data_IF_852638344642
#
_entry.id   IF_852638344642
#
_cell.length_a   1.000
_cell.length_b   1.000
_cell.length_c   1.000
_cell.angle_alpha   90.00
_cell.angle_beta   90.00
_cell.angle_gamma   90.00
#
_symmetry.space_group_name_H-M   'P 1'
#
loop_
_entity.id
_entity.type
_entity.pdbx_description
1 polymer ?
#
# COMPACT_ATOMS: atom_id res chain seq x y z
N UNK A 1 -17.05 -3.95 -7.67
CA UNK A 1 -15.57 -3.32 -6.36
C UNK A 1 -16.24 -3.99 -4.65
N UNK A 2 -15.41 -4.95 -4.25
CA UNK A 2 -16.01 -4.94 -2.87
C UNK A 2 -15.69 -4.16 -1.84
N UNK A 3 -16.64 -4.38 -0.66
CA UNK A 3 -16.41 -3.18 0.56
C UNK A 3 -15.15 -2.78 0.68
N UNK A 4 -14.10 -4.41 0.94
CA UNK A 4 -13.01 -4.29 1.59
C UNK A 4 -12.30 -3.37 0.45
N UNK A 5 -12.63 -3.90 -0.76
CA UNK A 5 -11.44 -2.89 -1.73
C UNK A 5 -11.60 -1.14 -1.49
N UNK A 6 -12.74 -0.95 -1.32
CA UNK A 6 -12.78 0.41 -1.32
C UNK A 6 -12.22 1.01 0.49
N UNK A 7 -12.18 0.47 1.25
CA UNK A 7 -11.32 0.64 2.07
C UNK A 7 -10.20 0.61 1.96
N UNK A 8 -9.69 -0.26 1.50
CA UNK A 8 -8.00 -0.81 1.01
C UNK A 8 -8.41 0.97 0.24
N UNK A 9 -8.51 1.15 -0.59
CA UNK A 9 -8.20 2.21 -1.50
C UNK A 9 -8.40 3.73 -0.62
N UNK A 10 -9.19 3.79 0.15
CA UNK A 10 -8.84 4.82 1.05
C UNK A 10 -7.89 4.79 2.38
N UNK A 11 -7.04 3.92 1.81
CA UNK A 11 -6.16 3.71 3.41
C UNK A 11 -4.84 3.86 2.20
N UNK A 12 -4.80 3.54 1.09
CA UNK A 12 -3.78 3.33 0.60
C UNK A 12 -4.07 3.67 -1.33
N UNK A 13 -4.05 4.51 -1.77
CA UNK A 13 -4.32 4.91 -3.17
C UNK A 13 -2.69 5.37 -3.99
N UNK A 14 -2.83 4.56 -5.13
CA UNK A 14 -1.60 5.04 -5.93
C UNK A 14 -1.80 6.97 -6.00
N UNK A 15 -2.64 7.13 -6.68
CA UNK A 15 -2.77 8.52 -6.75
C UNK A 15 -2.08 9.63 -5.16
N UNK A 16 -2.94 9.33 -4.23
CA UNK A 16 -2.30 9.81 -3.01
C UNK A 16 -1.04 9.63 -2.41
N UNK A 17 -0.50 8.51 -2.49
CA UNK A 17 1.25 7.85 -2.77
C UNK A 17 2.19 9.11 -3.32
N UNK A 18 1.58 9.36 -4.60
CA UNK A 18 2.09 9.88 -5.87
C UNK A 18 2.38 11.03 -5.31
N UNK A 19 1.03 11.83 -5.07
CA UNK A 19 1.14 13.41 -4.44
C UNK A 19 1.92 13.64 -3.40
N UNK A 20 2.09 12.77 -2.48
CA UNK A 20 2.53 13.07 -1.10
C UNK A 20 4.34 12.90 -1.30
N UNK A 21 4.45 11.77 -2.52
CA UNK A 21 5.90 11.80 -2.45
C UNK A 21 6.53 12.87 -3.29
N UNK A 22 5.81 13.25 -4.33
CA UNK A 22 5.93 14.41 -5.51
C UNK A 22 6.18 16.20 -4.21
N UNK A 23 5.57 15.78 -2.95
CA UNK A 23 5.59 17.15 -2.15
C UNK A 23 7.29 17.20 -1.39
N UNK A 24 7.10 17.94 -0.70
CA UNK A 24 8.27 18.07 0.33
C UNK A 24 8.36 16.76 1.25
N UNK A 25 9.38 16.73 2.10
CA UNK A 25 9.83 15.54 2.63
C UNK A 25 8.80 15.42 4.19
N UNK A 26 8.44 16.69 4.87
CA UNK A 26 7.63 16.34 5.79
C UNK A 26 6.24 16.08 6.02
N UNK A 27 5.76 16.78 4.06
CA UNK A 27 4.29 16.30 4.15
C UNK A 27 4.46 14.51 3.98
N UNK A 28 5.28 14.17 3.11
CA UNK A 28 5.15 12.78 3.34
C UNK A 28 5.80 12.05 4.44
N UNK A 29 6.67 12.12 5.16
CA UNK A 29 6.95 11.76 6.61
C UNK A 29 5.27 11.79 7.17
N UNK A 30 4.43 13.05 7.13
CA UNK A 30 2.88 12.85 8.06
C UNK A 30 2.20 11.85 6.75
N UNK A 31 2.33 11.75 6.10
CA UNK A 31 1.28 10.92 4.83
C UNK A 31 2.22 9.21 5.36
N UNK A 32 3.39 8.62 5.64
CA UNK A 32 3.84 7.65 6.25
C UNK A 32 3.09 7.31 7.42
N UNK A 33 3.47 8.24 8.48
CA UNK A 33 2.92 8.06 9.77
C UNK A 33 1.34 7.78 9.92
N UNK A 34 1.06 8.71 8.94
CA UNK A 34 -1.04 8.62 8.82
C UNK A 34 -1.08 7.14 8.30
N UNK A 35 -0.63 6.63 7.30
CA UNK A 35 -0.51 5.26 6.52
C UNK A 35 -0.79 4.16 7.81
N UNK A 36 0.46 4.09 8.40
CA UNK A 36 1.01 3.07 9.42
C UNK A 36 -0.56 3.60 10.63
N UNK A 37 0.03 5.09 10.95
CA UNK A 37 -1.46 4.74 12.13
C UNK A 37 -3.22 4.06 11.59
N UNK A 38 -3.38 4.76 10.58
CA UNK A 38 -5.05 3.54 9.69
C UNK A 38 -4.53 2.25 9.93
N UNK A 39 -3.56 1.94 9.17
CA UNK A 39 -3.50 0.06 9.38
C UNK A 39 -3.12 -0.51 10.93
N UNK A 40 -2.68 0.25 11.83
CA UNK A 40 -2.71 -0.15 13.06
C UNK A 40 -3.64 0.07 13.93
N UNK A 41 -4.47 0.86 13.81
CA UNK A 41 -5.90 1.16 14.10
C UNK A 41 -6.68 0.11 14.28
N UNK A 42 -6.81 -0.98 12.78
CA UNK A 42 -7.58 -2.24 12.24
C UNK A 42 -7.04 -3.28 13.36
N UNK A 43 -5.96 -3.13 14.26
CA UNK A 43 -5.69 -4.21 14.86
C UNK A 43 -5.56 -3.67 15.94
N UNK A 44 -5.46 -2.52 16.64
CA UNK A 44 -5.07 -1.92 17.85
C UNK A 44 -6.00 -2.88 19.52
N UNK A 45 -7.16 -3.33 19.16
CA UNK A 45 -7.95 -3.57 19.84
C UNK A 45 -8.09 -5.20 19.95
N UNK A 46 -7.03 -5.89 19.17
CA UNK A 46 -6.63 -7.47 18.75
C UNK A 46 -5.58 -7.91 18.78
N UNK A 47 -4.25 -7.25 19.07
CA UNK A 47 -3.06 -7.85 19.20
C UNK A 47 -2.56 -6.70 20.76
N UNK A 48 -1.10 -7.82 21.39
CA UNK A 48 -0.53 -7.27 22.37
C UNK A 48 0.22 -5.94 21.57
N UNK A 49 0.68 -5.20 22.60
CA UNK A 49 1.41 -4.43 22.32
C UNK A 49 2.55 -4.67 21.12
N UNK A 50 3.98 -5.59 21.74
CA UNK A 50 5.09 -6.31 21.03
C UNK A 50 4.10 -6.37 19.31
N UNK A 51 3.42 -7.27 19.46
CA UNK A 51 3.21 -7.83 18.10
C UNK A 51 2.11 -6.62 17.36
N UNK A 52 1.60 -5.68 17.33
CA UNK A 52 1.61 -4.01 17.24
C UNK A 52 3.12 -3.47 16.70
N UNK A 53 3.56 -3.62 17.20
CA UNK A 53 5.32 -2.75 17.45
C UNK A 53 5.81 -3.86 15.97
N UNK A 54 5.86 -5.37 15.99
CA UNK A 54 6.44 -5.59 14.69
C UNK A 54 5.56 -5.76 13.55
N UNK A 55 4.29 -5.80 13.91
CA UNK A 55 3.28 -5.08 12.40
C UNK A 55 3.82 -3.95 11.82
N UNK A 56 4.29 -2.76 12.88
CA UNK A 56 4.93 -1.56 12.23
C UNK A 56 5.72 -1.62 11.93
N UNK A 57 6.85 -2.23 11.83
CA UNK A 57 8.08 -2.46 11.82
C UNK A 57 7.86 -3.08 10.06
N UNK A 58 7.15 -4.47 9.87
CA UNK A 58 6.59 -4.78 8.46
C UNK A 58 6.07 -4.01 7.45
N UNK A 59 5.30 -3.44 8.08
CA UNK A 59 4.91 -2.06 7.08
C UNK A 59 5.42 -1.15 6.65
N UNK A 60 6.41 -0.46 7.71
CA UNK A 60 7.30 0.52 6.91
C UNK A 60 8.70 -0.37 6.32
N UNK A 61 8.86 -1.69 6.41
CA UNK A 61 9.89 -2.20 5.26
C UNK A 61 9.14 -1.77 4.02
N UNK A 62 7.65 -2.70 4.36
CA UNK A 62 7.04 -2.63 2.98
C UNK A 62 6.81 -1.28 2.22
N UNK A 63 6.89 -0.25 2.90
CA UNK A 63 6.62 1.40 2.59
C UNK A 63 8.05 1.64 1.90
N UNK A 64 9.13 1.18 2.65
CA UNK A 64 10.51 1.86 2.76
C UNK A 64 10.98 1.04 1.23
N UNK A 65 10.49 -0.57 0.35
CA UNK A 65 10.09 -0.88 -1.00
C UNK A 65 10.12 -0.37 -1.74
N UNK A 66 8.72 0.23 -1.70
CA UNK A 66 7.89 1.57 -3.01
C UNK A 66 8.68 2.48 -2.75
N UNK A 67 8.92 3.04 -2.22
CA UNK A 67 10.08 4.50 -1.95
C UNK A 67 11.10 4.29 -2.74
N UNK A 68 11.74 3.06 -2.39
CA UNK A 68 13.24 2.73 -2.83
C UNK A 68 12.68 2.77 -4.56
N UNK A 69 11.71 2.16 -5.06
CA UNK A 69 11.48 1.56 -6.33
C UNK A 69 10.99 2.91 -6.94
N UNK A 70 10.36 3.72 -6.09
CA UNK A 70 9.84 5.21 -6.83
C UNK A 70 10.87 5.88 -7.63
N UNK A 71 10.53 5.66 -8.79
CA UNK A 71 11.35 6.52 -9.58
C UNK A 71 11.83 7.96 -9.15
N UNK A 72 13.21 8.68 -9.56
CA UNK A 72 13.48 9.81 -9.22
C UNK A 72 12.78 11.01 -10.80
N UNK A 73 12.51 10.51 -11.64
CA UNK A 73 11.28 11.11 -12.29
C UNK A 73 9.89 10.20 -12.30
N UNK A 74 8.98 10.72 -11.95
CA UNK A 74 7.57 10.09 -11.26
C UNK A 74 6.80 10.30 -12.63
N UNK A 75 7.19 11.02 -13.55
CA UNK A 75 6.36 11.07 -14.67
C UNK A 75 6.46 10.15 -15.83
N UNK A 76 7.69 9.28 -15.05
CA UNK A 76 7.80 7.84 -16.24
C UNK A 76 6.88 7.25 -15.81
N UNK A 77 6.04 7.04 -14.27
CA UNK A 77 5.07 6.06 -14.00
C UNK A 77 3.74 6.61 -14.80
N UNK A 78 3.50 7.78 -15.40
CA UNK A 78 2.17 8.60 -15.87
C UNK A 78 2.37 8.30 -17.96
N UNK A 79 3.72 7.85 -18.38
CA UNK A 79 4.06 7.70 -19.52
C UNK A 79 3.04 7.06 -20.38
N UNK A 80 2.44 7.41 -21.12
CA UNK A 80 2.06 5.80 -22.42
C UNK A 80 3.45 5.87 -23.25
N UNK A 81 3.72 4.47 -23.82
CA UNK A 81 4.59 4.55 -24.86
C UNK A 81 3.34 3.38 -25.62
N UNK A 82 3.06 3.99 -26.66
CA UNK A 82 3.19 3.26 -28.42
C UNK A 82 2.93 1.70 -28.14
N UNK A 83 2.70 1.05 -28.63
CA UNK A 83 2.89 -0.72 -28.59
C UNK A 83 4.10 -0.44 -29.89
N UNK A 84 5.27 -0.23 -29.94
CA UNK A 84 6.27 -0.36 -30.65
C UNK A 84 7.04 -1.45 -30.67
N UNK A 85 7.28 -2.30 -31.86
CA UNK A 85 8.79 -3.72 -31.47
C UNK A 85 9.78 -3.49 -30.97
N UNK A 86 10.32 -2.23 -31.98
CA UNK A 86 11.45 -1.66 -31.58
C UNK A 86 11.23 -0.27 -30.41
N UNK A 87 11.62 -0.93 -28.65
CA UNK A 87 11.71 0.42 -27.93
C UNK A 87 12.92 0.83 -28.00
N UNK A 88 13.41 1.92 -27.69
CA UNK A 88 14.67 2.61 -27.70
C UNK A 88 14.59 2.19 -25.95
N UNK A 89 16.05 1.92 -26.09
CA UNK A 89 16.86 2.06 -24.52
C UNK A 89 16.57 2.73 -23.35
N UNK A 90 16.32 3.93 -23.78
CA UNK A 90 15.32 5.06 -22.70
C UNK A 90 14.20 4.36 -22.39
N UNK A 91 12.90 4.53 -23.27
CA UNK A 91 11.85 3.48 -23.38
C UNK A 91 11.96 1.96 -22.33
N UNK A 92 13.02 1.23 -23.00
CA UNK A 92 12.90 0.27 -22.02
C UNK A 92 13.24 -0.19 -20.12
N UNK A 93 13.80 1.44 -20.14
CA UNK A 93 14.48 1.85 -18.58
C UNK A 93 12.66 2.06 -17.86
N UNK A 94 12.69 2.82 -18.72
CA UNK A 94 11.27 3.78 -18.04
C UNK A 94 9.84 2.51 -17.88
N UNK A 95 10.16 1.30 -18.69
CA UNK A 95 8.82 0.29 -18.44
C UNK A 95 9.64 -0.35 -17.03
N UNK A 96 11.25 -1.17 -17.21
CA UNK A 96 11.71 -1.57 -16.06
C UNK A 96 11.38 -0.80 -14.61
N UNK A 97 11.52 0.58 -15.29
CA UNK A 97 11.30 1.37 -13.45
C UNK A 97 9.85 1.20 -12.76
N UNK A 98 8.87 1.08 -14.08
CA UNK A 98 7.65 1.37 -13.90
C UNK A 98 7.04 0.20 -13.29
N UNK A 99 7.57 -0.94 -13.86
CA UNK A 99 7.23 -2.73 -13.47
C UNK A 99 7.53 -2.73 -12.18
N UNK A 100 8.98 -1.94 -12.02
CA UNK A 100 9.61 -2.12 -10.40
C UNK A 100 8.49 -1.25 -9.24
N UNK A 101 8.25 -0.48 -9.46
CA UNK A 101 7.16 0.35 -8.77
C UNK A 101 6.36 -0.24 -9.13
N UNK A 102 5.19 -0.51 -9.58
CA UNK A 102 3.68 -1.37 -9.54
C UNK A 102 3.82 -2.58 -8.88
N UNK A 103 4.89 -3.32 -8.73
CA UNK A 103 5.02 -4.62 -8.17
C UNK A 103 5.20 -3.94 -6.79
N UNK A 104 5.87 -3.01 -6.09
CA UNK A 104 6.45 -2.84 -5.16
C UNK A 104 5.26 -2.32 -4.64
N UNK A 105 4.23 -1.81 -4.82
CA UNK A 105 3.07 -0.98 -4.53
C UNK A 105 2.10 -1.99 -4.24
N UNK A 106 1.81 -3.03 -5.22
CA UNK A 106 0.88 -4.01 -5.54
C UNK A 106 0.75 -5.03 -4.62
N UNK A 107 2.28 -5.02 -3.71
CA UNK A 107 2.36 -6.07 -2.43
C UNK A 107 2.13 -5.49 -1.81
N UNK A 108 2.52 -3.49 -1.23
CA UNK A 108 2.00 -3.19 -0.02
C UNK A 108 0.85 -3.23 0.00
N UNK A 109 -0.25 -2.79 -0.74
CA UNK A 109 -1.40 -2.69 -1.38
C UNK A 109 -2.47 -4.30 -1.04
N UNK A 110 -1.63 -5.42 -1.41
CA UNK A 110 -2.07 -6.66 -0.54
C UNK A 110 -1.89 -6.91 0.67
N UNK A 111 -0.84 -6.33 1.05
CA UNK A 111 -0.70 -6.36 3.08
C UNK A 111 -2.09 -5.81 3.32
N UNK A 112 -2.06 -4.43 2.80
CA UNK A 112 -2.99 -3.41 3.59
C UNK A 112 -4.72 -4.19 3.30
N UNK A 113 -5.12 -4.49 2.41
CA UNK A 113 -5.92 -5.47 1.86
C UNK A 113 -6.57 -6.45 2.67
N UNK A 114 -5.65 -7.02 3.12
CA UNK A 114 -5.42 -8.28 3.56
C UNK A 114 -5.70 -7.84 5.08
N UNK A 115 -4.96 -6.92 5.52
CA UNK A 115 -5.60 -6.29 6.74
C UNK A 115 -6.81 -6.08 6.87
N UNK A 116 -7.46 -5.09 6.43
CA UNK A 116 -8.69 -4.73 5.94
C UNK A 116 -9.97 -5.64 6.22
N UNK A 117 -9.95 -6.74 5.00
CA UNK A 117 -10.07 -8.21 5.24
C UNK A 117 -10.07 -8.92 6.55
N UNK A 118 -8.85 -9.05 7.57
CA UNK A 118 -8.90 -9.95 8.22
C UNK A 118 -9.74 -9.17 9.65
N UNK A 119 -10.04 -7.22 9.38
CA UNK A 119 -11.03 -6.99 10.29
C UNK A 119 -12.36 -7.69 9.86
N UNK A 120 -12.95 -7.43 8.78
CA UNK A 120 -14.55 -7.91 8.31
C UNK A 120 -14.70 -9.61 8.63
N UNK A 121 -14.10 -10.63 8.43
CA UNK A 121 -13.98 -12.36 8.83
C UNK A 121 -14.44 -12.42 10.29
N UNK A 122 -13.90 -11.78 11.06
CA UNK A 122 -14.26 -11.56 12.65
C UNK A 122 -15.71 -11.12 12.72
N UNK A 123 -15.82 -9.75 12.49
CA UNK A 123 -17.47 -9.62 12.40
C UNK A 123 -18.41 -9.88 11.87
N UNK A 124 -18.15 -11.55 11.39
CA UNK A 124 -19.40 -12.13 10.73
C UNK A 124 -19.29 -13.53 11.53
N UNK A 125 -18.97 -13.46 13.10
CA UNK A 125 -19.19 -14.89 13.78
C UNK A 125 -20.00 -14.90 13.80
N UNK A 126 -21.25 -15.35 13.59
CA UNK A 126 -22.52 -15.98 13.94
C UNK A 126 -22.43 -16.42 15.30
N UNK A 127 -23.51 -15.41 16.52
CA UNK A 127 -23.36 -15.63 18.10
C UNK A 127 -23.30 -17.00 17.71
N UNK A 128 -22.86 -18.20 18.57
CA UNK A 128 -22.40 -19.48 19.32
C UNK A 128 -24.13 -19.91 19.89
N UNK A 129 -24.80 -20.47 19.44
CA UNK A 129 -25.66 -20.62 20.34
C UNK A 129 -25.39 -21.72 21.65
N UNK A 130 -25.37 -20.55 22.76
CA UNK A 130 -25.38 -20.95 24.33
C UNK A 130 -26.57 -22.15 24.30
N UNK A 131 -26.08 -23.23 24.02
CA UNK A 131 -26.47 -24.11 24.61
C UNK A 131 -26.79 -24.90 25.63
N UNK A 132 -27.59 -24.34 26.55
CA UNK A 132 -27.16 -24.63 28.63
C UNK A 132 -28.35 -26.40 28.44
#
# INVERSE_FOLDING_TARGET
MTHTSRITDSILSRNAYLAAYKSDYATFQHYREHLLAEILNLYQNRLFPIQLDALRERFEVSLQEVVNATPVDVEVLERNYEYNPFLTLEEQRDLVQRAHFEHAFSRLRENVHSAVKSTFRFNSVDPVPAHL
#
